data_IF_308103157832
#
_entry.id   IF_308103157832
#
_cell.length_a   1.000
_cell.length_b   1.000
_cell.length_c   1.000
_cell.angle_alpha   90.00
_cell.angle_beta   90.00
_cell.angle_gamma   90.00
#
_symmetry.space_group_name_H-M   'P 1'
#
loop_
_entity.id
_entity.type
_entity.pdbx_description
1 polymer ?
#
# COMPACT_ATOMS: atom_id res chain seq x y z
N UNK A 1 76.46 27.36 -13.01
CA UNK A 1 76.99 26.19 -12.21
C UNK A 1 76.58 25.32 -12.22
N UNK A 2 76.40 24.09 -13.06
CA UNK A 2 76.79 23.00 -13.61
C UNK A 2 76.57 21.98 -12.44
N UNK A 3 75.85 21.00 -13.29
CA UNK A 3 75.67 19.33 -12.43
C UNK A 3 77.26 18.47 -12.96
N UNK A 4 77.35 17.65 -13.10
CA UNK A 4 76.80 15.94 -13.35
C UNK A 4 76.73 14.88 -12.29
N UNK A 5 75.40 14.21 -12.57
CA UNK A 5 75.74 12.71 -13.76
C UNK A 5 75.79 11.62 -13.19
N UNK A 6 74.88 10.88 -12.85
CA UNK A 6 74.79 9.56 -13.38
C UNK A 6 75.49 7.94 -12.60
N UNK A 7 74.79 6.69 -12.53
CA UNK A 7 74.51 5.93 -13.42
C UNK A 7 74.09 4.62 -12.90
N UNK A 8 72.80 4.08 -13.57
CA UNK A 8 72.38 3.08 -14.24
C UNK A 8 73.52 1.75 -14.36
N UNK A 9 72.70 0.38 -14.18
CA UNK A 9 73.09 -0.52 -14.69
C UNK A 9 71.67 -1.64 -14.14
N UNK A 10 70.49 -2.50 -14.94
CA UNK A 10 70.78 -3.04 -16.53
C UNK A 10 70.63 -4.55 -16.26
N UNK A 11 69.93 -4.99 -17.02
CA UNK A 11 69.69 -6.29 -16.89
C UNK A 11 68.47 -7.38 -17.45
N UNK A 12 67.81 -7.78 -17.85
CA UNK A 12 67.53 -8.24 -19.17
C UNK A 12 67.18 -9.64 -19.70
N UNK A 13 65.84 -10.14 -20.39
CA UNK A 13 65.88 -11.60 -20.76
C UNK A 13 64.23 -11.47 -21.08
N UNK A 14 63.54 -11.62 -21.58
CA UNK A 14 63.34 -11.93 -23.29
C UNK A 14 63.37 -13.79 -23.24
N UNK A 15 62.62 -14.16 -24.67
CA UNK A 15 62.42 -15.82 -25.11
C UNK A 15 60.57 -15.83 -24.23
N UNK A 16 59.73 -16.00 -24.86
CA UNK A 16 59.22 -16.27 -26.69
C UNK A 16 58.95 -17.66 -26.83
N UNK A 17 58.02 -18.51 -27.58
CA UNK A 17 56.99 -18.93 -28.30
C UNK A 17 56.73 -20.54 -27.94
N UNK A 18 55.22 -20.48 -28.23
CA UNK A 18 54.83 -22.26 -29.07
C UNK A 18 54.16 -22.96 -28.19
N UNK A 19 52.87 -23.05 -28.34
CA UNK A 19 52.30 -24.32 -29.13
C UNK A 19 51.63 -25.49 -28.14
N UNK A 20 50.70 -26.07 -29.09
CA UNK A 20 49.79 -27.10 -29.19
C UNK A 20 49.05 -27.68 -27.99
N UNK A 21 48.06 -27.51 -28.22
CA UNK A 21 46.90 -28.67 -28.66
C UNK A 21 47.06 -30.24 -27.86
N UNK A 22 46.26 -31.09 -27.18
CA UNK A 22 45.56 -32.28 -26.89
C UNK A 22 46.03 -32.47 -25.50
N UNK A 23 45.35 -33.53 -25.07
CA UNK A 23 43.96 -34.38 -25.68
C UNK A 23 43.72 -34.93 -23.85
N UNK A 24 42.50 -35.55 -23.18
CA UNK A 24 41.97 -36.68 -22.67
C UNK A 24 42.06 -36.42 -21.11
N UNK A 25 41.03 -37.28 -20.24
CA UNK A 25 41.57 -37.59 -19.34
C UNK A 25 40.23 -37.28 -17.78
N UNK A 26 38.82 -37.49 -18.30
CA UNK A 26 37.87 -38.36 -16.96
C UNK A 26 38.20 -38.08 -15.42
N UNK A 27 36.80 -37.48 -15.25
CA UNK A 27 35.88 -38.56 -13.97
C UNK A 27 35.04 -37.84 -13.41
N UNK A 28 33.74 -38.06 -13.94
CA UNK A 28 32.27 -38.34 -13.41
C UNK A 28 32.22 -37.54 -12.25
N UNK A 29 31.01 -36.61 -12.21
CA UNK A 29 29.45 -36.88 -11.88
C UNK A 29 28.23 -36.42 -12.21
N UNK A 30 27.15 -37.50 -12.10
CA UNK A 30 26.12 -37.06 -12.71
C UNK A 30 24.69 -36.34 -12.05
N UNK A 31 24.02 -35.72 -12.61
CA UNK A 31 22.60 -35.65 -12.92
C UNK A 31 21.87 -34.81 -13.81
N UNK A 32 21.04 -34.97 -14.38
CA UNK A 32 20.11 -35.33 -15.45
C UNK A 32 19.02 -34.57 -14.91
N UNK A 33 18.42 -34.25 -15.88
CA UNK A 33 17.16 -33.71 -15.95
C UNK A 33 16.91 -33.62 -17.72
N UNK A 34 16.48 -34.56 -18.36
CA UNK A 34 16.29 -34.58 -19.93
C UNK A 34 14.90 -33.89 -20.03
N UNK A 35 15.20 -33.02 -21.37
CA UNK A 35 13.95 -32.64 -22.41
C UNK A 35 14.00 -33.64 -23.37
N UNK A 36 13.19 -34.21 -24.02
CA UNK A 36 12.86 -34.03 -25.47
C UNK A 36 11.29 -34.67 -25.78
N UNK A 37 10.38 -33.62 -26.84
CA UNK A 37 10.08 -33.63 -27.89
C UNK A 37 10.07 -34.43 -28.79
N UNK A 38 8.90 -34.58 -29.26
CA UNK A 38 8.93 -34.49 -30.35
C UNK A 38 7.32 -34.48 -31.44
N UNK A 39 7.14 -33.96 -32.25
CA UNK A 39 5.89 -34.12 -33.62
C UNK A 39 5.75 -34.99 -34.17
N UNK A 40 4.46 -35.40 -34.37
CA UNK A 40 4.27 -36.14 -35.54
C UNK A 40 2.29 -35.78 -35.29
N UNK A 41 1.80 -35.08 -36.96
CA UNK A 41 1.04 -34.69 -37.89
C UNK A 41 -0.28 -36.03 -38.18
N UNK A 42 -1.31 -35.77 -38.34
CA UNK A 42 -2.86 -36.48 -39.36
C UNK A 42 -2.72 -38.05 -39.68
N UNK A 43 -4.04 -38.78 -39.36
CA UNK A 43 -4.94 -39.01 -40.22
C UNK A 43 -5.92 -39.85 -39.61
N UNK A 44 -7.38 -39.28 -39.90
CA UNK A 44 -8.37 -40.01 -39.42
C UNK A 44 -8.28 -41.33 -40.65
N UNK A 45 -8.76 -42.21 -40.86
CA UNK A 45 -10.60 -42.98 -40.59
C UNK A 45 -11.07 -44.34 -39.46
N UNK A 46 -12.02 -44.40 -39.29
CA UNK A 46 -12.66 -45.56 -38.89
C UNK A 46 -12.98 -46.30 -37.51
N UNK A 47 -13.96 -46.38 -37.33
CA UNK A 47 -14.61 -47.72 -36.55
C UNK A 47 -15.06 -47.61 -34.96
N UNK A 48 -16.44 -47.98 -35.07
CA UNK A 48 -17.43 -48.87 -34.10
C UNK A 48 -17.86 -48.65 -32.59
N UNK A 49 -18.95 -47.97 -32.19
CA UNK A 49 -19.42 -49.08 -31.14
C UNK A 49 -18.94 -47.94 -29.88
N UNK A 50 -20.54 -47.59 -28.61
CA UNK A 50 -21.73 -47.79 -28.98
C UNK A 50 -21.84 -47.45 -27.54
N UNK A 51 -23.52 -47.34 -27.15
CA UNK A 51 -24.55 -46.73 -26.21
C UNK A 51 -24.20 -45.53 -25.61
N UNK A 52 -25.37 -44.77 -25.25
CA UNK A 52 -27.20 -44.94 -26.01
C UNK A 52 -27.62 -43.55 -24.81
N UNK A 53 -28.12 -43.14 -25.83
CA UNK A 53 -28.89 -41.95 -25.21
C UNK A 53 -29.93 -42.23 -24.96
N UNK A 54 -30.65 -41.67 -23.61
CA UNK A 54 -32.27 -40.80 -23.31
C UNK A 54 -32.76 -40.36 -23.17
N UNK A 55 -33.84 -39.54 -23.26
CA UNK A 55 -33.87 -37.72 -23.68
C UNK A 55 -34.88 -37.26 -22.33
N UNK A 56 -34.48 -35.71 -22.81
CA UNK A 56 -35.59 -34.63 -21.78
C UNK A 56 -37.40 -34.64 -23.05
N UNK A 57 -37.93 -34.70 -22.37
CA UNK A 57 -39.39 -34.18 -22.75
C UNK A 57 -40.11 -33.36 -22.30
N UNK A 58 -40.79 -32.29 -22.28
CA UNK A 58 -41.52 -31.28 -21.44
C UNK A 58 -43.16 -31.13 -22.23
N UNK A 59 -44.41 -31.01 -20.97
CA UNK A 59 -45.36 -30.58 -21.02
C UNK A 59 -46.63 -30.45 -20.29
N UNK A 60 -47.22 -29.77 -19.72
CA UNK A 60 -48.75 -29.38 -20.00
C UNK A 60 -49.86 -29.73 -18.59
N UNK A 61 -50.56 -28.49 -18.39
CA UNK A 61 -51.56 -28.56 -16.79
C UNK A 61 -53.00 -29.33 -16.95
N UNK A 62 -53.67 -28.75 -16.20
CA UNK A 62 -53.98 -28.63 -14.63
C UNK A 62 -54.78 -29.03 -13.78
N UNK A 63 -54.87 -28.82 -12.16
CA UNK A 63 -55.98 -28.16 -11.61
C UNK A 63 -56.59 -29.12 -10.80
N UNK A 64 -57.20 -28.66 -9.89
CA UNK A 64 -58.20 -29.42 -8.68
C UNK A 64 -57.56 -30.85 -7.85
N UNK A 65 -57.81 -30.72 -6.35
CA UNK A 65 -58.71 -31.07 -4.98
C UNK A 65 -57.85 -30.30 -4.08
N UNK A 66 -58.78 -30.18 -2.98
CA UNK A 66 -58.79 -29.20 -2.04
C UNK A 66 -58.23 -30.24 -0.89
N UNK A 67 -57.59 -30.40 0.25
CA UNK A 67 -57.75 -31.34 1.56
C UNK A 67 -57.00 -30.42 2.71
N UNK A 68 -57.84 -29.79 3.24
CA UNK A 68 -57.74 -29.17 4.59
C UNK A 68 -57.09 -30.45 5.50
N UNK A 69 -55.58 -29.86 6.06
CA UNK A 69 -55.30 -30.31 7.65
C UNK A 69 -54.32 -29.11 8.25
N UNK A 70 -55.57 -28.83 9.30
CA UNK A 70 -54.45 -27.44 10.36
C UNK A 70 -53.36 -28.53 11.13
N UNK A 71 -52.46 -27.75 11.11
CA UNK A 71 -50.82 -27.77 11.70
C UNK A 71 -51.23 -28.17 13.46
N UNK A 72 -50.86 -28.91 14.04
CA UNK A 72 -50.81 -29.41 15.43
C UNK A 72 -49.95 -27.66 16.14
N UNK A 73 -49.74 -27.25 17.34
CA UNK A 73 -49.42 -26.10 18.07
C UNK A 73 -48.32 -26.57 18.14
N UNK A 74 -46.92 -26.09 17.90
CA UNK A 74 -46.01 -26.52 18.61
C UNK A 74 -45.24 -25.82 19.56
N UNK A 75 -44.57 -26.87 20.33
CA UNK A 75 -44.10 -26.42 21.70
C UNK A 75 -43.46 -25.18 21.67
N UNK A 76 -43.36 -24.13 22.52
CA UNK A 76 -42.27 -23.50 23.46
C UNK A 76 -41.21 -24.80 23.74
N UNK A 77 -39.78 -24.45 23.29
CA UNK A 77 -38.95 -24.74 24.13
C UNK A 77 -38.41 -23.98 25.10
N UNK A 78 -38.33 -24.74 26.31
CA UNK A 78 -37.81 -23.96 27.81
C UNK A 78 -36.36 -23.30 27.28
N UNK A 79 -36.56 -22.40 28.55
CA UNK A 79 -35.68 -21.23 28.64
C UNK A 79 -34.43 -21.78 29.43
N UNK A 80 -33.39 -22.39 28.57
CA UNK A 80 -31.99 -22.79 29.33
C UNK A 80 -31.09 -21.70 29.24
N UNK A 81 -30.44 -21.30 30.48
CA UNK A 81 -29.91 -20.28 30.94
C UNK A 81 -28.48 -20.04 29.84
N UNK A 82 -28.58 -19.13 29.96
CA UNK A 82 -27.69 -18.59 28.82
C UNK A 82 -26.53 -18.24 29.34
N UNK A 83 -25.61 -19.00 29.32
CA UNK A 83 -24.49 -19.29 30.54
C UNK A 83 -23.24 -20.36 29.13
N UNK A 84 -23.17 -19.60 28.33
CA UNK A 84 -21.82 -20.28 27.37
C UNK A 84 -22.23 -19.67 25.98
N UNK A 85 -20.51 -19.29 25.78
CA UNK A 85 -19.88 -18.76 24.75
C UNK A 85 -19.63 -20.05 23.87
N UNK A 86 -20.32 -20.32 22.84
CA UNK A 86 -19.62 -21.30 21.87
C UNK A 86 -18.19 -20.78 21.23
N UNK A 87 -17.39 -21.60 21.73
CA UNK A 87 -15.94 -20.84 21.12
C UNK A 87 -16.07 -21.14 19.27
N UNK A 88 -17.14 -21.37 18.70
CA UNK A 88 -17.04 -21.00 16.89
C UNK A 88 -18.44 -20.60 16.65
N UNK A 89 -17.38 -19.23 16.46
CA UNK A 89 -18.38 -18.11 15.19
C UNK A 89 -19.75 -18.11 14.92
N UNK A 90 -20.45 -18.51 15.41
CA UNK A 90 -21.96 -18.25 14.87
C UNK A 90 -22.48 -17.04 15.16
N UNK A 91 -23.06 -16.54 14.39
CA UNK A 91 -23.55 -15.64 13.54
C UNK A 91 -24.36 -15.04 14.97
N UNK A 92 -24.47 -13.97 15.79
CA UNK A 92 -25.20 -13.73 16.74
C UNK A 92 -26.09 -12.60 15.94
N UNK A 93 -27.40 -12.14 15.87
CA UNK A 93 -27.93 -11.36 15.72
C UNK A 93 -27.79 -9.93 15.69
N UNK A 94 -27.72 -8.39 15.22
CA UNK A 94 -27.33 -7.64 15.72
C UNK A 94 -28.45 -6.86 17.34
N UNK A 95 -29.55 -7.37 17.10
CA UNK A 95 -30.53 -7.25 17.86
C UNK A 95 -30.19 -7.87 19.64
N UNK A 96 -29.87 -9.10 19.29
CA UNK A 96 -29.30 -10.06 20.40
C UNK A 96 -28.33 -9.24 21.16
N UNK A 97 -27.34 -9.15 20.49
CA UNK A 97 -26.26 -8.74 20.50
C UNK A 97 -26.04 -7.80 21.35
N UNK A 98 -26.97 -6.59 21.13
CA UNK A 98 -27.20 -5.49 21.47
C UNK A 98 -27.82 -5.65 22.96
N UNK A 99 -28.73 -6.62 23.02
CA UNK A 99 -29.71 -6.95 24.51
C UNK A 99 -28.25 -7.85 25.18
N UNK A 100 -27.65 -8.62 24.97
CA UNK A 100 -26.14 -9.32 25.51
C UNK A 100 -25.61 -8.11 26.22
N UNK A 101 -24.99 -7.09 24.98
CA UNK A 101 -24.39 -6.04 25.68
C UNK A 101 -24.76 -5.17 26.36
N UNK A 102 -26.15 -4.99 26.56
CA UNK A 102 -26.92 -4.11 27.70
C UNK A 102 -26.55 -4.67 29.07
N UNK A 103 -27.02 -5.93 29.24
CA UNK A 103 -26.56 -6.81 30.91
C UNK A 103 -25.53 -6.33 31.34
N UNK A 104 -24.02 -6.35 30.60
CA UNK A 104 -22.81 -6.05 31.18
C UNK A 104 -22.96 -4.94 31.17
N UNK A 105 -22.66 -4.56 33.04
CA UNK A 105 -22.68 -3.46 33.84
C UNK A 105 -21.31 -3.02 34.25
N UNK A 106 -20.90 -4.33 34.77
CA UNK A 106 -19.44 -4.09 35.18
C UNK A 106 -18.31 -3.52 34.37
N UNK A 107 -17.93 -2.36 34.40
CA UNK A 107 -17.19 -1.91 33.28
C UNK A 107 -15.35 -1.89 33.55
N UNK A 108 -15.07 -3.14 34.56
CA UNK A 108 -14.09 -3.48 34.87
C UNK A 108 -13.65 -4.78 34.34
N UNK A 109 -15.00 -5.78 33.69
CA UNK A 109 -14.67 -6.92 33.21
C UNK A 109 -14.10 -6.73 31.87
N UNK A 110 -13.43 -8.07 31.64
CA UNK A 110 -12.94 -8.07 29.94
C UNK A 110 -13.96 -7.94 28.68
N UNK A 111 -15.34 -8.13 28.87
CA UNK A 111 -16.03 -8.15 28.44
C UNK A 111 -16.95 -6.79 27.91
N UNK A 112 -16.73 -5.82 28.65
CA UNK A 112 -17.45 -4.36 28.82
C UNK A 112 -15.74 -3.87 28.38
N UNK A 113 -15.13 -3.96 28.54
CA UNK A 113 -13.67 -2.94 27.62
C UNK A 113 -13.85 -3.95 26.32
N UNK A 114 -14.19 -5.27 25.82
CA UNK A 114 -13.69 -5.58 24.47
C UNK A 114 -15.18 -4.86 23.91
N UNK A 115 -16.08 -4.59 24.50
CA UNK A 115 -17.11 -3.97 23.76
C UNK A 115 -16.83 -2.62 23.38
N UNK A 116 -16.33 -1.72 25.00
CA UNK A 116 -16.07 -0.11 24.68
C UNK A 116 -14.90 -0.01 23.43
N UNK A 117 -13.79 -1.10 23.46
CA UNK A 117 -12.61 -1.09 22.57
C UNK A 117 -13.56 -1.28 20.62
N UNK A 118 -13.97 -1.94 20.69
CA UNK A 118 -15.22 -2.27 19.60
C UNK A 118 -16.08 -1.18 19.13
N UNK A 119 -16.64 -0.46 20.21
CA UNK A 119 -17.41 0.93 19.71
C UNK A 119 -16.43 2.02 19.65
N UNK A 120 -15.09 1.97 20.67
CA UNK A 120 -14.26 2.84 19.75
C UNK A 120 -13.88 2.68 18.88
N UNK A 121 -13.53 2.06 18.20
CA UNK A 121 -13.11 1.65 16.69
C UNK A 121 -14.08 1.44 15.70
N UNK A 122 -15.11 1.51 15.85
CA UNK A 122 -16.73 1.79 15.22
C UNK A 122 -16.72 3.44 15.00
N UNK A 123 -16.83 4.27 16.28
CA UNK A 123 -17.16 5.52 15.96
C UNK A 123 -15.70 6.49 15.55
N UNK A 124 -14.58 5.93 15.93
CA UNK A 124 -12.99 6.10 15.20
C UNK A 124 -13.14 6.21 13.37
N UNK A 125 -13.65 4.82 12.86
CA UNK A 125 -13.78 4.34 11.56
C UNK A 125 -14.75 5.31 11.11
N UNK A 126 -16.06 5.61 11.75
CA UNK A 126 -17.19 6.12 11.30
C UNK A 126 -16.64 7.86 10.96
N UNK A 127 -16.17 8.15 12.25
CA UNK A 127 -15.74 9.92 11.76
C UNK A 127 -14.74 10.26 10.52
N UNK A 128 -13.86 8.99 10.30
CA UNK A 128 -12.50 9.55 9.60
C UNK A 128 -13.36 8.95 7.85
N UNK A 129 -14.32 8.08 7.68
CA UNK A 129 -14.92 8.05 6.93
C UNK A 129 -16.33 9.29 5.98
N UNK A 130 -16.28 9.81 7.31
CA UNK A 130 -17.52 10.80 6.88
C UNK A 130 -16.96 12.35 6.40
N UNK A 131 -15.56 12.32 7.47
CA UNK A 131 -15.31 13.63 6.81
C UNK A 131 -14.68 14.65 5.68
N UNK A 132 -15.29 15.83 5.27
CA UNK A 132 -15.07 15.89 4.01
C UNK A 132 -15.07 17.74 4.46
N UNK A 133 -14.83 18.59 3.32
CA UNK A 133 -14.44 19.42 3.46
C UNK A 133 -15.01 20.89 4.05
N UNK A 134 -16.97 20.27 3.99
CA UNK A 134 -17.98 21.00 4.51
C UNK A 134 -17.97 20.99 6.01
N UNK A 135 -17.65 19.34 6.56
CA UNK A 135 -18.20 18.99 7.43
C UNK A 135 -17.41 18.73 8.83
N UNK A 136 -16.28 19.21 8.33
CA UNK A 136 -14.88 19.05 9.29
C UNK A 136 -14.91 19.56 10.63
N UNK A 137 -15.19 20.94 11.08
CA UNK A 137 -15.40 20.85 11.71
C UNK A 137 -16.54 21.10 13.07
N UNK A 138 -17.25 20.08 12.55
CA UNK A 138 -18.08 19.23 13.38
C UNK A 138 -17.91 17.91 13.68
N UNK A 139 -17.47 17.36 12.49
CA UNK A 139 -16.41 16.51 12.96
C UNK A 139 -15.18 16.25 13.84
N UNK A 140 -14.43 17.28 14.09
CA UNK A 140 -13.38 17.85 14.54
C UNK A 140 -13.25 17.36 16.38
N UNK A 141 -14.54 18.11 16.83
CA UNK A 141 -15.30 17.94 18.25
C UNK A 141 -15.44 16.59 18.64
N UNK A 142 -16.40 15.87 17.96
CA UNK A 142 -17.20 14.68 18.14
C UNK A 142 -15.62 13.80 18.57
N UNK A 143 -14.94 13.49 17.31
CA UNK A 143 -13.75 13.23 17.48
C UNK A 143 -12.98 13.45 18.71
N UNK A 144 -12.60 14.16 19.03
CA UNK A 144 -11.60 14.83 20.16
C UNK A 144 -12.50 14.36 21.23
N UNK A 145 -13.95 14.60 21.07
CA UNK A 145 -14.74 13.44 22.68
C UNK A 145 -14.60 11.95 22.69
N UNK A 146 -14.12 11.17 21.89
CA UNK A 146 -13.85 9.85 21.85
C UNK A 146 -12.37 9.51 22.51
N UNK A 147 -12.10 8.59 23.54
CA UNK A 147 -10.52 8.59 23.74
C UNK A 147 -9.29 8.16 22.66
N UNK A 148 -8.85 9.43 22.14
CA UNK A 148 -7.67 8.98 20.94
C UNK A 148 -6.39 8.51 21.61
N UNK A 149 -6.34 8.68 23.45
CA UNK A 149 -5.16 8.50 23.67
C UNK A 149 -5.06 6.91 23.91
N UNK A 150 -6.42 6.62 24.59
CA UNK A 150 -6.30 4.83 24.22
C UNK A 150 -6.53 4.06 22.56
N UNK A 151 -6.91 5.14 22.11
CA UNK A 151 -7.69 4.39 20.16
C UNK A 151 -6.28 5.27 19.51
N UNK A 152 -5.17 5.58 19.49
CA UNK A 152 -4.28 6.50 19.11
C UNK A 152 -4.18 5.46 17.24
N UNK A 153 -3.92 3.83 18.07
CA UNK A 153 -3.48 2.97 17.15
C UNK A 153 -4.78 2.48 15.97
N UNK A 154 -6.06 2.90 16.42
CA UNK A 154 -7.18 2.64 15.78
C UNK A 154 -6.90 4.15 14.91
N UNK A 155 -7.40 5.05 15.03
CA UNK A 155 -6.97 6.46 14.54
C UNK A 155 -5.97 6.43 13.55
N UNK A 156 -5.48 5.98 13.73
CA UNK A 156 -3.58 5.71 13.01
C UNK A 156 -3.89 4.80 11.78
N UNK A 157 -4.34 3.96 12.19
CA UNK A 157 -4.88 2.64 11.49
C UNK A 157 -5.82 3.12 10.73
N UNK A 158 -7.02 3.99 11.05
CA UNK A 158 -8.39 4.25 10.37
C UNK A 158 -8.16 4.98 9.06
N UNK A 159 -7.22 5.71 9.29
CA UNK A 159 -7.00 7.40 8.59
C UNK A 159 -5.75 7.01 7.40
N UNK A 160 -5.08 6.02 7.89
CA UNK A 160 -4.05 5.53 6.68
C UNK A 160 -4.96 4.68 5.50
N UNK A 161 -5.56 3.93 6.03
CA UNK A 161 -6.66 2.99 5.27
C UNK A 161 -7.76 3.15 4.98
N UNK A 162 -8.05 4.86 5.02
CA UNK A 162 -8.96 5.97 4.63
C UNK A 162 -8.43 6.44 3.01
N UNK A 163 -7.33 6.97 3.68
CA UNK A 163 -6.75 7.73 2.75
C UNK A 163 -5.92 6.68 1.38
N UNK A 164 -5.13 6.23 1.69
CA UNK A 164 -4.96 4.68 0.59
C UNK A 164 -6.43 4.54 -0.07
N UNK A 165 -7.28 4.17 -0.05
CA UNK A 165 -9.06 4.04 -0.86
C UNK A 165 -9.24 5.22 -1.46
N UNK A 166 -8.56 6.80 -1.33
CA UNK A 166 -9.03 7.26 -1.63
C UNK A 166 -8.76 8.59 -1.30
N UNK A 167 -6.78 8.36 -2.44
CA UNK A 167 -6.53 9.67 -2.30
C UNK A 167 -6.67 11.17 -2.58
N UNK A 168 -8.11 11.55 -3.16
CA UNK A 168 -8.48 12.11 -3.46
C UNK A 168 -8.83 13.47 -2.02
N UNK A 169 -9.29 12.64 -1.34
CA UNK A 169 -9.13 13.34 0.30
C UNK A 169 -7.77 13.28 1.14
N UNK A 170 -6.63 13.37 0.67
CA UNK A 170 -5.75 13.39 1.59
C UNK A 170 -5.68 14.80 2.10
N UNK A 171 -5.71 16.20 1.19
CA UNK A 171 -5.74 17.11 2.03
C UNK A 171 -6.53 17.47 3.36
N UNK A 172 -7.56 16.83 3.09
CA UNK A 172 -8.99 16.49 4.32
C UNK A 172 -8.47 16.11 5.49
N UNK A 173 -7.95 14.71 5.16
CA UNK A 173 -6.99 14.03 5.93
C UNK A 173 -6.13 14.53 6.84
N UNK A 174 -4.73 15.24 6.24
CA UNK A 174 -3.99 16.01 6.11
C UNK A 174 -4.31 17.11 7.57
N UNK A 175 -5.44 17.91 6.80
CA UNK A 175 -6.16 18.98 8.29
C UNK A 175 -6.63 18.36 9.16
N UNK A 176 -7.42 17.40 9.19
CA UNK A 176 -8.20 16.86 10.66
C UNK A 176 -6.93 16.06 11.36
N UNK A 177 -5.82 15.30 10.94
CA UNK A 177 -4.15 15.22 11.50
C UNK A 177 -3.68 16.80 12.18
N UNK A 178 -3.99 17.59 11.46
CA UNK A 178 -3.12 18.81 11.66
C UNK A 178 -3.87 19.32 13.14
N UNK A 179 -5.32 19.20 13.16
CA UNK A 179 -5.87 19.73 14.09
C UNK A 179 -5.92 18.86 15.61
N UNK A 180 -6.15 17.38 15.28
CA UNK A 180 -5.89 16.64 15.99
C UNK A 180 -4.20 16.33 17.45
N UNK A 181 -3.46 16.67 16.39
CA UNK A 181 -2.24 16.97 16.70
C UNK A 181 -1.58 18.14 17.44
N UNK A 182 -3.01 19.21 17.37
CA UNK A 182 -2.82 20.63 18.37
C UNK A 182 -2.77 19.81 19.64
N UNK A 183 -4.05 18.92 19.57
CA UNK A 183 -4.41 18.49 20.79
C UNK A 183 -3.95 17.36 22.00
N UNK A 184 -3.17 16.24 20.60
CA UNK A 184 -2.31 14.99 21.36
C UNK A 184 -1.62 15.19 20.27
N UNK A 185 -0.25 15.41 20.38
CA UNK A 185 0.87 15.41 19.29
C UNK A 185 1.12 13.50 19.26
N UNK A 186 0.98 13.23 20.38
CA UNK A 186 2.08 11.54 20.52
C UNK A 186 0.78 11.06 19.27
N UNK A 187 -0.49 11.08 18.76
CA UNK A 187 -0.88 10.51 17.46
C UNK A 187 -0.56 10.91 16.32
N UNK A 188 -0.61 12.69 16.38
CA UNK A 188 0.12 12.85 14.97
C UNK A 188 1.88 12.14 15.03
N UNK A 189 2.53 11.76 15.76
CA UNK A 189 3.94 11.53 15.84
C UNK A 189 4.21 9.91 15.47
N UNK A 190 2.60 9.11 16.12
CA UNK A 190 2.55 7.76 15.47
C UNK A 190 2.34 7.36 14.13
N UNK A 191 1.41 8.50 13.96
CA UNK A 191 1.08 8.26 12.11
C UNK A 191 2.14 8.50 11.44
N UNK A 192 3.17 9.41 11.50
CA UNK A 192 4.44 9.67 10.81
C UNK A 192 4.96 8.70 10.68
N UNK A 193 5.58 8.29 12.16
CA UNK A 193 6.25 6.78 12.23
C UNK A 193 5.72 5.56 11.80
N UNK A 194 4.55 5.41 11.63
CA UNK A 194 3.69 4.40 10.73
C UNK A 194 3.48 5.11 9.05
N UNK A 195 3.29 5.93 8.88
CA UNK A 195 3.91 6.84 7.06
C UNK A 195 5.37 6.23 6.85
N UNK A 196 6.33 6.76 7.49
CA UNK A 196 7.38 6.19 7.38
C UNK A 196 8.19 4.94 6.72
N UNK A 197 7.35 4.11 7.85
CA UNK A 197 8.12 2.50 8.00
C UNK A 197 6.82 2.01 6.51
N UNK A 198 5.67 2.39 6.22
CA UNK A 198 5.14 2.11 4.94
C UNK A 198 5.80 2.40 4.12
N UNK A 199 6.13 3.45 3.82
CA UNK A 199 7.15 4.64 2.43
C UNK A 199 8.63 3.49 2.70
N UNK A 200 8.95 3.03 3.52
CA UNK A 200 10.68 2.20 3.52
C UNK A 200 10.03 0.80 3.46
N UNK A 201 8.94 0.32 3.55
CA UNK A 201 8.49 -0.94 3.25
C UNK A 201 8.05 -1.06 1.97
N UNK A 202 7.32 -0.54 1.30
CA UNK A 202 7.25 0.05 0.04
C UNK A 202 7.51 0.14 -1.30
N UNK A 203 9.22 1.08 -0.60
CA UNK A 203 10.01 0.92 -1.44
C UNK A 203 10.96 0.20 -1.71
N UNK A 204 11.54 -1.13 -0.61
CA UNK A 204 12.18 -1.70 -0.87
C UNK A 204 11.14 -2.99 -1.18
N UNK A 205 10.06 -3.01 -1.65
CA UNK A 205 9.25 -3.64 -2.50
C UNK A 205 9.24 -3.14 -3.73
N UNK A 206 9.07 -2.01 -4.52
CA UNK A 206 9.51 -1.44 -5.70
C UNK A 206 7.35 -1.68 -6.06
N UNK A 207 6.66 -1.33 -4.70
CA UNK A 207 5.50 -1.57 -4.70
C UNK A 207 5.36 0.28 -4.68
N UNK A 208 4.72 0.52 -6.09
CA UNK A 208 4.59 2.30 -6.75
C UNK A 208 3.24 2.32 -6.38
N UNK A 209 2.05 1.79 -6.60
CA UNK A 209 1.05 2.34 -5.73
C UNK A 209 0.91 2.61 -4.42
N UNK A 210 1.56 2.05 -3.49
CA UNK A 210 1.33 2.28 -1.41
C UNK A 210 2.66 2.86 -1.65
N UNK A 211 3.88 3.25 -2.69
CA UNK A 211 4.85 4.21 -2.18
C UNK A 211 3.87 5.45 -2.98
N UNK A 212 3.08 6.05 -3.91
CA UNK A 212 1.84 6.94 -4.23
C UNK A 212 1.44 7.56 -3.37
N UNK A 213 0.68 6.58 -2.50
CA UNK A 213 -0.42 6.74 -1.47
C UNK A 213 0.27 7.26 -0.21
N UNK A 214 1.55 6.76 0.02
CA UNK A 214 2.08 7.24 1.12
C UNK A 214 2.86 8.42 1.39
N UNK A 215 3.36 8.77 0.03
CA UNK A 215 4.07 10.09 -0.33
C UNK A 215 3.12 11.36 -0.52
N UNK A 216 2.07 10.85 -0.81
CA UNK A 216 0.85 11.84 -1.17
C UNK A 216 0.68 12.15 -0.05
N UNK A 217 0.01 11.39 1.07
CA UNK A 217 -0.01 11.68 2.12
C UNK A 217 1.26 12.50 3.41
N UNK A 218 1.87 12.06 3.14
CA UNK A 218 3.35 12.73 3.79
C UNK A 218 3.70 14.53 3.69
N UNK A 219 3.22 14.23 1.93
CA UNK A 219 2.95 15.85 1.28
C UNK A 219 2.47 16.45 1.93
N UNK A 220 0.78 16.14 1.68
CA UNK A 220 -0.01 17.52 2.67
C UNK A 220 0.17 17.09 4.02
N UNK A 221 0.77 16.20 4.93
CA UNK A 221 1.25 16.64 6.43
C UNK A 221 2.45 18.01 6.60
N UNK A 222 2.97 17.86 5.62
CA UNK A 222 4.25 19.00 5.34
C UNK A 222 3.56 20.16 5.40
N UNK A 223 2.59 20.13 4.11
CA UNK A 223 2.17 21.66 3.56
C UNK A 223 0.98 21.69 5.00
N UNK A 224 0.74 21.01 6.14
CA UNK A 224 -0.11 21.56 7.15
C UNK A 224 1.10 21.82 8.47
N UNK A 225 2.33 21.54 8.12
CA UNK A 225 3.57 21.76 8.91
C UNK A 225 3.89 20.94 10.28
N UNK A 226 3.04 19.66 9.92
CA UNK A 226 3.30 18.96 10.79
C UNK A 226 4.52 17.92 10.88
N UNK A 227 4.85 17.91 9.48
CA UNK A 227 6.30 17.38 9.26
C UNK A 227 7.09 18.25 9.08
N UNK A 228 8.38 17.79 9.16
CA UNK A 228 9.73 19.18 8.68
C UNK A 228 10.15 18.50 7.46
N UNK A 229 10.35 19.94 6.90
CA UNK A 229 10.96 19.67 5.41
C UNK A 229 12.06 18.60 5.35
N UNK A 230 12.74 18.70 6.09
CA UNK A 230 13.92 17.83 6.33
C UNK A 230 13.85 16.32 5.93
N UNK A 231 12.46 15.97 5.97
CA UNK A 231 11.88 14.50 6.25
C UNK A 231 11.48 14.69 4.29
N UNK A 232 11.05 15.34 3.98
CA UNK A 232 10.43 15.69 2.61
C UNK A 232 11.68 15.41 2.16
N UNK A 233 12.90 16.57 2.01
CA UNK A 233 14.18 16.54 1.31
C UNK A 233 14.85 15.07 1.32
N UNK A 234 14.76 14.56 2.22
CA UNK A 234 15.37 12.48 2.33
C UNK A 234 14.22 11.94 1.59
N UNK A 235 13.05 11.79 1.43
CA UNK A 235 12.30 11.34 0.56
C UNK A 235 13.06 11.46 -0.90
N UNK A 236 12.54 12.52 -1.18
CA UNK A 236 13.18 13.26 -2.81
C UNK A 236 14.80 12.79 -2.98
N UNK A 237 15.56 12.93 -2.18
CA UNK A 237 16.90 12.48 -2.17
C UNK A 237 17.09 10.66 -2.36
N UNK A 238 16.38 10.00 -1.85
CA UNK A 238 16.50 8.43 -2.07
C UNK A 238 15.15 8.38 -3.38
N UNK A 239 14.59 8.90 -3.83
CA UNK A 239 13.73 8.57 -4.56
C UNK A 239 14.91 9.04 -6.24
N UNK A 240 15.51 10.08 -6.02
CA UNK A 240 16.36 10.14 -7.03
C UNK A 240 17.85 9.81 -7.27
N UNK A 241 18.22 8.82 -6.31
CA UNK A 241 19.93 8.51 -6.35
C UNK A 241 19.66 7.35 -7.10
N UNK A 242 18.58 6.35 -6.92
CA UNK A 242 18.55 5.41 -8.31
C UNK A 242 17.36 5.36 -8.78
N UNK A 243 17.21 6.94 -9.77
CA UNK A 243 16.36 7.15 -10.57
C UNK A 243 15.76 6.12 -11.36
N UNK A 244 14.71 5.13 -10.96
CA UNK A 244 14.12 4.03 -12.15
C UNK A 244 12.86 5.14 -12.42
N UNK A 245 12.07 4.69 -13.71
CA UNK A 245 10.82 5.07 -14.08
C UNK A 245 9.80 5.51 -13.06
N UNK A 246 9.19 4.27 -12.13
CA UNK A 246 8.87 4.59 -10.96
C UNK A 246 9.30 5.30 -9.81
N UNK A 247 10.17 5.46 -9.17
CA UNK A 247 10.88 6.18 -8.29
C UNK A 247 10.49 7.61 -8.94
N UNK A 248 10.62 8.25 -10.01
CA UNK A 248 11.02 9.57 -10.13
C UNK A 248 9.23 9.65 -10.60
N UNK A 249 8.56 8.91 -11.26
CA UNK A 249 7.32 9.19 -11.27
C UNK A 249 6.36 9.67 -9.44
N UNK A 250 7.05 9.01 -8.55
CA UNK A 250 6.61 8.67 -7.51
C UNK A 250 7.53 9.99 -6.81
N UNK A 251 8.45 10.46 -7.32
CA UNK A 251 9.13 11.72 -6.91
C UNK A 251 8.38 13.46 -7.57
N UNK A 252 8.26 13.21 -8.64
CA UNK A 252 6.98 13.94 -9.28
C UNK A 252 5.97 14.49 -8.81
N UNK A 253 5.33 13.36 -8.15
CA UNK A 253 3.92 13.03 -7.52
C UNK A 253 3.84 14.04 -6.08
N UNK A 254 5.21 13.50 -5.69
CA UNK A 254 5.74 14.12 -4.36
C UNK A 254 6.09 15.41 -4.24
N UNK A 255 6.48 15.89 -5.59
CA UNK A 255 6.74 17.37 -5.63
C UNK A 255 5.65 18.49 -6.00
N UNK A 256 4.84 17.61 -6.80
CA UNK A 256 3.62 18.76 -7.43
C UNK A 256 2.42 18.65 -5.90
N UNK A 257 2.73 17.46 -4.67
CA UNK A 257 1.71 18.26 -3.69
C UNK A 257 2.72 18.64 -2.84
N UNK A 258 3.72 18.99 -2.29
CA UNK A 258 3.96 19.95 -1.62
C UNK A 258 5.40 21.06 -2.30
N UNK A 259 5.74 20.76 -3.45
CA UNK A 259 6.64 21.39 -4.05
C UNK A 259 6.64 23.50 -3.82
N UNK A 260 5.77 23.70 -3.61
CA UNK A 260 5.24 25.24 -3.46
C UNK A 260 5.43 25.22 -1.99
N UNK A 261 5.52 24.47 -1.32
CA UNK A 261 5.70 24.23 0.66
C UNK A 261 6.92 24.84 0.97
N UNK A 262 7.68 23.62 -0.01
CA UNK A 262 9.47 23.34 -0.30
C UNK A 262 10.03 24.50 -0.55
N UNK A 263 9.53 24.80 -1.77
CA UNK A 263 10.15 26.26 -2.12
C UNK A 263 10.15 27.71 -1.30
N UNK A 264 9.14 27.89 -0.64
CA UNK A 264 8.99 28.97 0.13
C UNK A 264 10.29 28.69 1.29
N UNK A 265 9.86 27.46 1.81
CA UNK A 265 10.76 27.13 3.14
C UNK A 265 11.90 27.29 3.33
N UNK A 266 12.37 26.25 1.72
CA UNK A 266 14.03 26.04 1.76
C UNK A 266 13.97 26.47 0.11
N UNK A 267 14.39 27.25 -0.67
CA UNK A 267 14.53 27.44 -2.25
C UNK A 267 15.74 26.78 -2.67
N UNK A 268 17.01 27.14 -1.71
CA UNK A 268 18.28 26.94 -2.64
C UNK A 268 18.50 25.27 -2.74
N UNK A 269 17.93 24.13 -1.60
CA UNK A 269 17.58 22.70 -1.32
C UNK A 269 16.47 22.45 -2.35
N UNK A 270 15.16 22.85 -2.31
CA UNK A 270 14.48 22.83 -3.56
C UNK A 270 15.28 23.04 -4.79
N UNK A 271 15.94 23.95 -5.41
CA UNK A 271 16.61 24.15 -6.39
C UNK A 271 17.81 22.97 -6.52
N UNK A 272 18.34 22.61 -5.81
CA UNK A 272 19.54 20.91 -6.13
C UNK A 272 18.28 20.48 -6.33
N UNK A 273 17.08 19.85 -5.66
CA UNK A 273 16.47 18.58 -6.38
C UNK A 273 16.11 18.90 -6.99
N UNK A 274 15.38 20.03 -8.35
CA UNK A 274 15.30 20.19 -9.50
C UNK A 274 16.61 20.09 -10.50
N UNK A 275 17.75 20.56 -9.89
CA UNK A 275 19.13 20.07 -10.66
C UNK A 275 19.55 18.91 -11.16
N UNK A 276 19.21 18.10 -9.96
CA UNK A 276 19.15 16.53 -10.14
C UNK A 276 17.90 15.76 -10.86
N UNK A 277 16.99 16.34 -11.28
CA UNK A 277 16.32 15.86 -12.22
C UNK A 277 16.39 16.32 -13.16
N UNK A 278 17.10 17.69 -13.73
CA UNK A 278 17.38 17.89 -14.95
C UNK A 278 18.48 17.23 -15.33
N UNK A 279 19.73 16.74 -14.19
CA UNK A 279 20.85 15.27 -14.85
C UNK A 279 20.22 14.28 -14.94
N UNK A 280 19.04 13.64 -14.07
CA UNK A 280 18.17 12.72 -14.99
C UNK A 280 17.26 12.64 -16.20
N UNK A 281 17.17 14.06 -16.57
CA UNK A 281 16.61 13.79 -18.18
C UNK A 281 17.32 13.94 -18.97
N UNK A 282 18.90 13.89 -19.03
CA UNK A 282 19.56 14.24 -20.10
C UNK A 282 20.59 12.89 -20.18
N UNK A 283 20.79 12.41 -18.61
CA UNK A 283 21.91 11.32 -18.36
C UNK A 283 21.70 10.35 -17.71
N UNK A 284 20.49 10.04 -17.63
CA UNK A 284 19.93 8.19 -17.40
C UNK A 284 18.65 8.07 -18.99
N UNK A 285 18.62 6.60 -18.80
CA UNK A 285 17.94 6.43 -19.63
C UNK A 285 16.53 6.02 -19.77
N UNK A 286 15.54 6.94 -19.48
CA UNK A 286 14.42 7.02 -18.82
C UNK A 286 13.16 6.98 -20.01
N UNK A 287 12.20 6.48 -19.89
CA UNK A 287 11.03 6.31 -20.47
C UNK A 287 11.05 7.70 -21.15
N UNK A 288 10.19 7.92 -21.96
CA UNK A 288 9.52 8.96 -22.69
C UNK A 288 8.24 9.70 -21.80
N UNK A 289 7.26 8.82 -21.38
CA UNK A 289 6.65 8.87 -20.46
C UNK A 289 6.91 9.69 -19.27
N UNK A 290 7.93 9.35 -18.58
CA UNK A 290 8.92 9.79 -17.35
C UNK A 290 9.49 11.61 -18.00
N UNK A 291 10.04 11.35 -19.71
CA UNK A 291 10.59 12.69 -19.17
C UNK A 291 9.54 13.65 -19.61
N UNK A 292 8.60 13.33 -20.47
CA UNK A 292 6.95 14.53 -20.47
C UNK A 292 6.52 14.43 -18.86
N UNK A 293 6.62 13.65 -17.96
CA UNK A 293 6.04 14.01 -16.59
C UNK A 293 7.23 15.24 -15.72
N UNK A 294 8.46 15.23 -16.15
CA UNK A 294 9.33 15.61 -15.69
C UNK A 294 9.54 17.06 -16.31
N UNK A 295 9.26 17.19 -17.72
CA UNK A 295 8.93 18.65 -18.34
C UNK A 295 7.76 19.53 -17.40
N UNK A 296 6.53 18.54 -17.26
CA UNK A 296 5.23 18.97 -16.67
C UNK A 296 5.94 19.46 -15.39
N UNK A 297 6.30 19.24 -14.71
CA UNK A 297 7.14 19.34 -13.66
C UNK A 297 7.40 20.73 -13.81
N UNK A 298 8.88 20.90 -14.06
CA UNK A 298 9.14 22.58 -14.86
C UNK A 298 8.18 23.12 -15.34
N UNK A 299 7.11 23.32 -16.16
CA UNK A 299 6.20 23.79 -15.92
C UNK A 299 5.46 24.16 -14.75
N UNK A 300 4.73 23.46 -14.03
CA UNK A 300 4.73 23.55 -12.83
C UNK A 300 5.39 24.31 -12.25
N UNK A 301 6.40 24.07 -11.71
CA UNK A 301 7.76 25.16 -11.05
C UNK A 301 7.61 26.66 -11.54
N UNK A 302 7.56 26.72 -12.93
CA UNK A 302 7.56 28.07 -13.61
C UNK A 302 5.99 28.63 -13.47
N UNK A 303 4.96 28.36 -13.23
CA UNK A 303 3.77 28.78 -12.95
C UNK A 303 3.85 28.67 -11.30
N UNK A 304 4.71 29.15 -10.62
CA UNK A 304 4.69 28.82 -9.04
C UNK A 304 3.98 28.39 -8.40
N UNK A 305 3.43 26.83 -8.92
CA UNK A 305 2.88 25.78 -7.99
C UNK A 305 1.13 26.53 -8.02
N UNK A 306 1.04 27.21 -8.90
CA UNK A 306 -0.56 28.01 -8.64
C UNK A 306 -1.72 26.62 -8.87
N UNK A 307 -1.87 25.94 -9.18
CA UNK A 307 -2.56 24.76 -9.43
C UNK A 307 -2.60 23.80 -8.12
N UNK A 308 -1.45 24.01 -7.72
CA UNK A 308 -0.63 23.16 -6.36
C UNK A 308 -0.59 23.64 -4.96
N UNK A 309 -1.27 24.86 -4.49
CA UNK A 309 -1.31 25.39 -3.52
C UNK A 309 -0.60 24.80 -2.10
#
# INVERSE_FOLDING_TARGET
MASPRRSRHSRSGSESEDGAIRDGGDRHRHRRRRTDSRDRRDDSPRGRGSYRDHPSDRRDEPRRRQRSRTPPPRSVPDLAPATAFPSGGAYIPPARLRQMQAQITDRSSPEYQRMSWEALKKSINGYVNKVNTSNIKEIIPELLSENLIRGRGLFTRSIMKAQAASSSYTPVYAALVAVVNTKLPAVGELLLHRLVLQFRRAFRQNNKPACLATTTFIAHLTNQKLVNEILAFQILQLLFDNATDDSVEVAIGFMKACGAYLTEIAPRVTDSMFDILRSTLHEADIDQRVQYMIEVLFQIRKTQFKDYP
#
